data_IF_581009456891
#
_entry.id   IF_581009456891
#
_cell.length_a   1.000
_cell.length_b   1.000
_cell.length_c   1.000
_cell.angle_alpha   90.00
_cell.angle_beta   90.00
_cell.angle_gamma   90.00
#
_symmetry.space_group_name_H-M   'P 1'
#
loop_
_entity.id
_entity.type
_entity.pdbx_description
1 polymer ?
#
# COMPACT_ATOMS: atom_id res chain seq x y z
N UNK A 1 -11.77 2.68 44.14
CA UNK A 1 -10.31 2.68 43.59
C UNK A 1 -9.11 1.95 43.93
N UNK A 2 -8.19 0.87 43.01
CA UNK A 2 -7.37 0.38 44.09
C UNK A 2 -6.39 1.32 44.87
N UNK A 3 -6.19 0.38 45.75
CA UNK A 3 -5.24 0.81 46.74
C UNK A 3 -3.16 1.05 46.15
N UNK A 4 -2.63 1.87 46.35
CA UNK A 4 -1.26 2.10 46.06
C UNK A 4 -0.86 0.19 46.03
N UNK A 5 -0.51 -0.16 47.25
CA UNK A 5 0.04 -1.42 47.33
C UNK A 5 -0.80 -2.62 46.53
N UNK A 6 -2.32 -2.77 46.18
CA UNK A 6 -2.74 -3.33 44.85
C UNK A 6 -2.20 -3.10 43.68
N UNK A 7 -1.73 -1.96 42.75
CA UNK A 7 -0.75 -1.37 41.97
C UNK A 7 0.23 -1.62 42.18
N UNK A 8 1.27 -1.36 43.44
CA UNK A 8 2.40 -2.18 43.63
C UNK A 8 2.79 -3.77 42.99
N UNK A 9 1.79 -4.48 43.69
CA UNK A 9 2.18 -6.06 43.59
C UNK A 9 1.24 -6.59 42.18
N UNK A 10 0.60 -5.51 41.50
CA UNK A 10 0.30 -5.95 39.93
C UNK A 10 1.17 -5.83 39.28
N UNK A 11 2.20 -4.26 39.28
CA UNK A 11 3.07 -3.75 38.67
C UNK A 11 4.56 -4.89 38.78
N UNK A 12 4.96 -5.34 40.21
CA UNK A 12 5.55 -6.46 40.42
C UNK A 12 5.45 -7.60 39.50
N UNK A 13 4.11 -8.26 39.51
CA UNK A 13 3.57 -9.29 39.01
C UNK A 13 4.27 -9.51 37.20
N UNK A 14 3.78 -7.99 36.84
CA UNK A 14 3.89 -7.56 35.64
C UNK A 14 5.57 -7.83 35.29
N UNK A 15 6.02 -7.23 36.08
CA UNK A 15 7.50 -7.65 35.73
C UNK A 15 8.11 -9.00 36.02
N UNK A 16 7.51 -9.33 36.66
CA UNK A 16 8.23 -10.92 36.74
C UNK A 16 7.00 -11.96 35.77
N UNK A 17 6.32 -11.08 35.21
CA UNK A 17 5.57 -12.11 33.81
C UNK A 17 4.00 -13.13 34.34
N UNK A 18 3.96 -12.92 35.87
CA UNK A 18 2.69 -13.13 36.39
C UNK A 18 1.47 -12.60 36.28
N UNK A 19 0.31 -13.65 36.12
CA UNK A 19 -1.26 -13.14 36.14
C UNK A 19 -0.90 -11.25 37.31
N UNK A 20 -1.28 -10.71 36.77
CA UNK A 20 -0.95 -9.32 37.51
C UNK A 20 -2.74 -9.02 38.35
N UNK A 21 -3.25 -9.79 38.17
CA UNK A 21 -4.92 -9.90 38.97
C UNK A 21 -6.01 -8.88 38.52
N UNK A 22 -5.07 -7.72 37.80
CA UNK A 22 -5.72 -6.47 37.70
C UNK A 22 -5.50 -5.95 36.13
N UNK A 23 -6.87 -5.75 35.50
CA UNK A 23 -6.48 -5.24 33.97
C UNK A 23 -5.66 -4.23 33.56
N UNK A 24 -4.70 -4.06 32.45
CA UNK A 24 -3.64 -3.58 32.22
C UNK A 24 -4.05 -2.27 31.94
N UNK A 25 -5.22 -1.76 31.19
CA UNK A 25 -5.80 -0.50 31.20
C UNK A 25 -5.78 0.23 32.33
N UNK A 26 -6.56 -0.78 33.50
CA UNK A 26 -6.47 0.22 34.63
C UNK A 26 -5.05 1.02 35.24
N UNK A 27 -4.15 -0.50 35.37
CA UNK A 27 -2.62 -0.02 35.86
C UNK A 27 -1.73 0.83 35.03
N UNK A 28 -2.14 1.03 33.56
CA UNK A 28 -1.83 1.96 32.88
C UNK A 28 -2.37 3.53 33.21
N UNK A 29 -3.81 3.89 33.00
CA UNK A 29 -4.18 4.69 33.74
C UNK A 29 -3.60 4.87 34.84
N UNK A 30 -3.49 4.43 36.01
CA UNK A 30 -3.01 4.92 37.53
C UNK A 30 -1.65 5.24 37.45
N UNK A 31 -0.74 4.48 36.75
CA UNK A 31 0.49 5.05 36.44
C UNK A 31 1.14 6.02 35.75
N UNK A 32 -0.22 6.34 34.71
CA UNK A 32 0.18 7.75 34.20
C UNK A 32 -0.20 9.19 34.91
N UNK A 33 -1.33 8.88 36.46
CA UNK A 33 -1.18 9.69 37.02
C UNK A 33 -0.66 9.77 38.55
N UNK A 34 -0.04 8.63 38.90
CA UNK A 34 0.76 8.79 39.90
C UNK A 34 2.40 8.10 40.26
N UNK A 35 2.70 9.38 40.81
CA UNK A 35 4.25 9.88 40.68
C UNK A 35 4.99 8.55 41.38
N UNK A 36 3.92 8.09 42.60
CA UNK A 36 4.75 7.35 43.78
C UNK A 36 4.76 5.67 43.07
N UNK A 37 3.89 5.55 42.50
CA UNK A 37 3.77 4.47 41.51
C UNK A 37 5.19 3.98 40.64
N UNK A 38 4.65 5.65 39.39
CA UNK A 38 5.89 5.54 38.61
C UNK A 38 7.23 5.22 39.45
N UNK A 39 7.74 6.37 40.79
CA UNK A 39 9.05 5.74 41.61
C UNK A 39 9.39 4.14 41.85
N UNK A 40 8.45 3.83 41.84
CA UNK A 40 8.38 2.04 42.81
C UNK A 40 8.47 1.27 41.79
N UNK A 41 7.99 1.79 40.39
CA UNK A 41 8.90 1.07 38.80
C UNK A 41 9.99 1.51 38.50
N UNK A 42 10.35 2.40 38.60
CA UNK A 42 11.77 2.79 38.58
C UNK A 42 12.83 1.74 39.43
N UNK A 43 12.17 2.19 40.46
CA UNK A 43 13.33 1.57 41.50
C UNK A 43 13.29 0.20 41.50
N UNK A 44 12.40 -0.74 41.33
CA UNK A 44 12.23 -2.55 40.63
C UNK A 44 13.01 -2.42 39.76
N UNK A 45 12.63 -1.97 38.75
CA UNK A 45 13.16 -1.93 37.49
C UNK A 45 15.12 -1.57 37.66
N UNK A 46 15.10 -0.98 38.38
CA UNK A 46 17.09 -0.75 38.68
C UNK A 46 16.97 -1.85 39.88
N UNK A 47 16.45 -2.85 40.43
CA UNK A 47 16.71 -3.37 41.48
C UNK A 47 16.98 -5.09 40.57
N UNK A 48 16.35 -5.02 39.93
CA UNK A 48 16.33 -6.23 38.66
C UNK A 48 17.32 -5.72 38.11
N UNK A 49 17.92 -5.12 37.13
CA UNK A 49 18.79 -4.85 36.51
C UNK A 49 20.23 -4.88 37.59
N UNK A 50 20.03 -4.32 38.66
CA UNK A 50 21.74 -4.53 39.43
C UNK A 50 21.52 -5.90 40.00
N UNK A 51 20.57 -6.99 40.21
CA UNK A 51 20.99 -7.85 40.79
C UNK A 51 21.21 -8.94 39.15
N UNK A 52 20.54 -8.68 38.30
CA UNK A 52 20.95 -9.37 36.59
C UNK A 52 22.51 -9.09 36.68
N UNK A 53 22.61 -7.91 36.53
CA UNK A 53 24.39 -7.40 36.68
C UNK A 53 25.41 -7.93 37.37
N UNK A 54 24.92 -7.99 39.25
CA UNK A 54 25.72 -8.89 39.90
C UNK A 54 25.84 -10.47 39.48
N UNK A 55 24.45 -10.92 39.23
CA UNK A 55 24.98 -12.22 38.69
C UNK A 55 25.77 -12.53 38.19
N UNK A 56 26.12 -12.02 37.07
CA UNK A 56 26.85 -11.97 35.62
C UNK A 56 28.55 -11.45 36.31
N UNK A 57 28.87 -10.82 37.35
CA UNK A 57 29.83 -10.89 37.90
C UNK A 57 29.86 -11.86 38.81
N UNK A 58 29.57 -12.60 39.42
CA UNK A 58 29.78 -13.68 40.08
C UNK A 58 30.28 -14.67 39.53
N UNK A 59 29.41 -15.35 38.58
CA UNK A 59 29.45 -16.62 37.64
C UNK A 59 30.43 -16.00 36.67
N UNK A 60 31.46 -16.56 36.83
CA UNK A 60 32.55 -16.59 35.87
C UNK A 60 31.99 -17.51 34.42
N UNK A 61 32.12 -16.70 33.38
CA UNK A 61 31.63 -17.51 31.88
C UNK A 61 29.77 -17.71 32.07
N UNK A 62 29.05 -16.83 32.03
CA UNK A 62 27.95 -16.61 31.78
C UNK A 62 28.22 -15.59 30.50
N UNK A 63 28.75 -15.34 29.70
CA UNK A 63 28.83 -14.97 28.22
C UNK A 63 28.24 -16.44 27.38
N UNK A 64 26.63 -15.71 27.02
CA UNK A 64 25.83 -17.07 26.15
C UNK A 64 26.52 -17.07 25.00
N UNK A 65 26.97 -18.46 25.29
CA UNK A 65 27.72 -19.31 23.85
C UNK A 65 27.42 -18.27 22.30
N UNK A 66 28.15 -17.59 21.48
CA UNK A 66 28.18 -16.75 21.02
C UNK A 66 27.19 -17.03 19.80
N UNK A 67 27.19 -18.91 19.27
CA UNK A 67 27.07 -19.87 19.02
C UNK A 67 24.99 -19.78 19.10
N UNK A 68 24.85 -19.68 20.55
CA UNK A 68 23.57 -19.49 20.74
C UNK A 68 22.38 -18.54 20.52
N UNK A 69 23.77 -17.44 20.72
CA UNK A 69 22.62 -15.88 20.30
C UNK A 69 22.53 -16.25 18.36
N UNK A 70 23.73 -16.55 17.87
CA UNK A 70 24.07 -16.52 16.03
C UNK A 70 22.71 -17.79 16.03
N UNK A 71 22.07 -18.98 16.89
CA UNK A 71 21.40 -19.88 16.37
C UNK A 71 20.09 -18.94 16.30
N UNK A 72 19.80 -18.39 17.50
CA UNK A 72 18.72 -17.15 17.70
C UNK A 72 18.30 -16.51 16.83
N UNK A 73 19.63 -15.29 16.57
CA UNK A 73 19.02 -14.46 15.40
C UNK A 73 19.06 -15.12 14.26
N UNK A 74 19.44 -16.56 13.77
CA UNK A 74 19.48 -17.34 12.65
C UNK A 74 18.14 -17.64 12.65
N UNK A 75 17.90 -18.24 13.76
CA UNK A 75 15.98 -18.70 13.96
C UNK A 75 14.90 -17.51 13.56
N UNK A 76 15.15 -16.62 14.32
CA UNK A 76 14.16 -15.52 14.28
C UNK A 76 14.29 -14.79 12.87
N UNK A 77 15.63 -13.99 12.36
CA UNK A 77 16.02 -13.70 11.31
C UNK A 77 14.71 -13.79 9.76
N UNK A 78 14.99 -15.48 9.45
CA UNK A 78 14.17 -16.00 8.60
C UNK A 78 12.68 -15.75 8.41
N UNK A 79 12.19 -15.85 9.63
CA UNK A 79 11.03 -15.22 9.72
C UNK A 79 10.68 -13.79 9.51
N UNK A 80 11.35 -12.62 9.88
CA UNK A 80 11.26 -11.39 10.06
C UNK A 80 11.99 -11.63 8.32
N UNK A 81 12.75 -12.06 7.74
CA UNK A 81 13.23 -11.52 6.29
C UNK A 81 12.02 -12.41 5.43
N UNK A 82 11.74 -13.18 5.87
CA UNK A 82 10.58 -14.04 4.59
C UNK A 82 9.18 -12.39 5.02
N UNK A 83 8.98 -11.89 6.09
CA UNK A 83 7.54 -11.52 5.66
C UNK A 83 8.13 -9.90 5.44
N UNK A 84 9.55 -8.90 5.27
CA UNK A 84 10.27 -8.45 4.86
C UNK A 84 10.06 -8.75 3.62
N UNK A 85 10.47 -9.67 3.31
CA UNK A 85 10.68 -10.24 1.35
C UNK A 85 9.14 -10.12 0.58
N UNK A 86 8.51 -10.76 1.09
CA UNK A 86 6.77 -10.60 0.67
C UNK A 86 6.70 -9.69 0.23
N UNK A 87 6.40 -8.38 1.46
CA UNK A 87 6.16 -7.38 1.27
C UNK A 87 6.88 -6.53 0.62
N UNK A 88 8.62 -6.75 0.17
CA UNK A 88 9.30 -6.14 -1.35
C UNK A 88 8.89 -6.41 -2.24
N UNK A 89 8.43 -7.56 -2.83
CA UNK A 89 7.81 -8.64 -3.67
C UNK A 89 6.53 -8.27 -4.01
N UNK A 90 6.07 -8.01 -3.17
CA UNK A 90 4.10 -7.31 -3.64
C UNK A 90 4.06 -6.41 -4.02
N UNK A 91 5.32 -5.32 -3.53
CA UNK A 91 5.23 -3.70 -4.00
C UNK A 91 6.14 -3.71 -5.51
N UNK A 92 6.97 -4.61 -5.86
CA UNK A 92 7.65 -5.14 -7.15
C UNK A 92 6.42 -5.49 -7.86
N UNK A 93 6.19 -6.08 -7.72
CA UNK A 93 4.65 -6.96 -8.55
C UNK A 93 3.48 -6.08 -8.90
N UNK A 94 3.10 -5.11 -7.96
CA UNK A 94 2.00 -4.23 -8.16
C UNK A 94 3.02 -3.07 -9.30
N UNK A 95 4.08 -2.78 -9.14
CA UNK A 95 5.02 -1.68 -10.04
C UNK A 95 4.77 -2.32 -11.75
N UNK A 96 5.33 -3.67 -11.35
CA UNK A 96 5.36 -4.26 -12.62
C UNK A 96 4.12 -4.58 -13.79
N UNK A 97 3.10 -5.05 -12.53
CA UNK A 97 1.82 -5.15 -13.32
C UNK A 97 1.51 -3.42 -13.93
N UNK A 98 1.65 -2.40 -13.04
CA UNK A 98 1.20 -1.05 -13.94
C UNK A 98 1.83 -0.55 -14.86
N UNK A 99 3.17 -0.92 -14.53
CA UNK A 99 4.03 -0.09 -15.87
C UNK A 99 3.58 -1.42 -17.37
N UNK A 100 2.98 -2.83 -17.27
CA UNK A 100 2.49 -3.74 -18.35
C UNK A 100 1.20 -3.04 -18.68
N UNK A 101 0.59 -2.50 -17.69
CA UNK A 101 -0.86 -1.94 -17.93
C UNK A 101 -0.66 -0.90 -18.41
N UNK A 102 -0.26 -0.38 -18.14
CA UNK A 102 0.31 1.58 -18.85
C UNK A 102 0.99 1.65 -20.16
N UNK A 103 1.86 0.54 -20.23
CA UNK A 103 2.76 0.30 -21.79
C UNK A 103 1.21 -0.18 -22.70
N UNK A 104 0.34 -0.86 -22.02
CA UNK A 104 -0.75 -2.11 -23.15
C UNK A 104 -1.96 -0.83 -23.13
N UNK A 105 -2.16 -0.11 -22.44
CA UNK A 105 -2.94 1.18 -22.84
C UNK A 105 -2.64 2.08 -23.68
N UNK A 106 -1.02 2.75 -23.57
CA UNK A 106 -0.22 3.59 -24.50
C UNK A 106 -0.43 2.87 -25.91
N UNK A 107 0.32 2.00 -26.17
CA UNK A 107 -0.26 0.78 -27.68
C UNK A 107 -1.91 0.59 -28.03
N UNK A 108 -2.46 0.62 -26.94
CA UNK A 108 -4.09 0.82 -27.84
C UNK A 108 -4.54 2.09 -28.02
N UNK A 109 -4.33 3.24 -27.17
CA UNK A 109 -4.31 4.56 -27.55
C UNK A 109 -3.70 5.01 -28.87
N UNK A 110 -2.08 4.54 -29.31
CA UNK A 110 -1.29 4.72 -30.54
C UNK A 110 -2.59 4.20 -31.14
N UNK A 111 -2.31 2.75 -31.19
CA UNK A 111 -3.12 1.91 -32.16
C UNK A 111 -5.06 2.42 -32.49
N UNK A 112 -5.35 3.24 -31.90
CA UNK A 112 -6.78 4.04 -31.84
C UNK A 112 -6.58 5.12 -32.70
N UNK A 113 -5.61 5.84 -32.16
CA UNK A 113 -4.81 6.93 -33.06
C UNK A 113 -4.97 6.74 -34.51
N UNK A 114 -4.33 5.87 -35.07
CA UNK A 114 -3.85 5.20 -36.11
C UNK A 114 -5.27 4.60 -36.92
N UNK A 115 -6.44 4.07 -36.47
CA UNK A 115 -7.56 3.76 -36.76
C UNK A 115 -8.39 4.88 -37.26
N UNK A 116 -8.60 5.92 -36.19
CA UNK A 116 -9.12 6.61 -36.65
C UNK A 116 -8.86 8.00 -37.72
N UNK A 117 -7.40 7.62 -38.22
CA UNK A 117 -6.74 8.51 -39.42
C UNK A 117 -7.70 8.12 -40.67
N UNK A 118 -8.09 6.92 -40.53
CA UNK A 118 -8.68 6.19 -42.05
C UNK A 118 -10.13 7.39 -42.12
N UNK A 119 -10.67 8.01 -40.81
CA UNK A 119 -12.11 8.68 -41.32
C UNK A 119 -11.87 10.42 -41.05
N UNK A 120 -10.58 10.75 -41.57
CA UNK A 120 -10.42 12.15 -41.35
C UNK A 120 -10.31 12.44 -42.81
N UNK A 121 -10.60 13.95 -43.47
CA UNK A 121 -10.38 13.92 -45.10
C UNK A 121 -9.23 14.24 -44.97
N UNK A 122 -9.31 13.63 -46.15
CA UNK A 122 -7.76 13.28 -46.62
C UNK A 122 -7.51 14.31 -48.04
N UNK A 123 -7.75 15.13 -48.50
CA UNK A 123 -7.72 15.89 -49.16
C UNK A 123 -8.30 17.49 -49.64
N UNK A 124 -7.79 18.40 -49.52
CA UNK A 124 -8.89 19.81 -49.78
C UNK A 124 -9.54 19.55 -51.18
N UNK A 125 -10.20 19.87 -52.12
CA UNK A 125 -10.73 19.98 -53.02
C UNK A 125 -9.95 21.34 -53.88
N UNK A 126 -10.03 21.94 -55.46
CA UNK A 126 -9.71 22.14 -55.79
C UNK A 126 -10.50 23.75 -55.54
N UNK A 127 -11.41 23.80 -54.76
CA UNK A 127 -12.18 24.97 -53.54
C UNK A 127 -11.81 25.41 -52.61
N UNK A 128 -10.78 24.24 -51.97
CA UNK A 128 -10.17 24.33 -50.57
C UNK A 128 -11.53 24.12 -49.71
N UNK A 129 -12.33 23.10 -49.93
CA UNK A 129 -13.15 22.55 -49.38
C UNK A 129 -12.78 21.10 -49.06
N UNK A 130 -13.18 20.80 -47.45
CA UNK A 130 -12.65 19.13 -47.04
C UNK A 130 -13.36 18.41 -47.85
N UNK A 131 -12.77 17.29 -48.63
CA UNK A 131 -12.96 16.17 -49.46
C UNK A 131 -13.42 14.80 -48.40
N UNK A 132 -14.15 14.67 -48.13
CA UNK A 132 -14.66 13.36 -47.40
C UNK A 132 -14.75 12.20 -48.01
N UNK A 133 -14.00 10.75 -47.60
CA UNK A 133 -14.45 9.77 -48.53
C UNK A 133 -16.16 9.65 -48.43
N UNK A 134 -16.98 9.01 -49.11
CA UNK A 134 -18.51 9.12 -49.08
C UNK A 134 -18.83 8.06 -47.86
N UNK A 135 -17.56 7.26 -47.63
CA UNK A 135 -17.90 6.14 -46.11
C UNK A 135 -17.65 7.28 -45.13
N UNK A 136 -16.92 8.49 -44.90
CA UNK A 136 -16.28 8.91 -43.77
C UNK A 136 -17.04 9.34 -42.71
N UNK A 137 -17.10 8.87 -41.50
CA UNK A 137 -18.13 9.54 -40.12
C UNK A 137 -17.15 10.24 -39.66
N UNK A 138 -17.38 11.40 -39.52
CA UNK A 138 -16.78 12.62 -38.21
C UNK A 138 -16.86 12.16 -37.11
N UNK A 139 -18.31 12.02 -36.43
CA UNK A 139 -18.52 11.71 -35.33
C UNK A 139 -17.75 10.53 -34.58
N UNK A 140 -17.88 9.29 -35.21
CA UNK A 140 -17.29 8.56 -35.01
C UNK A 140 -16.01 8.74 -35.13
N UNK A 141 -14.77 9.41 -35.88
CA UNK A 141 -13.42 9.62 -35.71
C UNK A 141 -13.14 10.60 -34.57
N UNK A 142 -14.19 11.91 -34.35
CA UNK A 142 -13.89 12.50 -32.95
C UNK A 142 -13.94 11.61 -31.55
N UNK A 143 -15.06 10.88 -31.31
CA UNK A 143 -14.98 9.81 -30.41
C UNK A 143 -13.86 8.84 -30.73
N UNK A 144 -13.51 8.13 -31.61
CA UNK A 144 -12.14 7.55 -31.32
C UNK A 144 -10.95 8.03 -30.89
N UNK A 145 -10.90 9.37 -31.38
CA UNK A 145 -9.89 10.57 -30.88
C UNK A 145 -10.07 10.91 -29.10
N UNK A 146 -11.15 10.83 -28.91
CA UNK A 146 -11.32 11.36 -27.50
C UNK A 146 -11.31 10.07 -26.53
N UNK A 147 -11.21 8.58 -27.29
CA UNK A 147 -11.39 7.75 -26.32
C UNK A 147 -9.69 7.22 -26.06
N UNK A 148 -8.73 7.79 -27.51
CA UNK A 148 -7.82 7.42 -27.62
C UNK A 148 -6.62 8.44 -26.44
N UNK A 149 -7.81 9.70 -26.60
CA UNK A 149 -6.66 10.36 -24.99
C UNK A 149 -6.77 9.98 -23.95
N UNK A 150 -8.38 9.75 -23.35
CA UNK A 150 -8.30 9.22 -22.35
C UNK A 150 -7.77 8.12 -21.70
N UNK A 151 -7.10 7.28 -22.75
CA UNK A 151 -5.99 5.94 -22.38
C UNK A 151 -5.18 6.46 -22.28
N UNK A 152 -4.52 7.09 -23.61
CA UNK A 152 -3.19 7.87 -23.17
C UNK A 152 -3.12 8.43 -22.00
N UNK A 153 -4.60 9.48 -21.23
CA UNK A 153 -4.10 9.75 -20.03
C UNK A 153 -4.07 8.73 -18.66
N UNK A 154 -5.14 7.84 -18.90
CA UNK A 154 -4.53 6.82 -17.80
C UNK A 154 -3.00 6.06 -18.23
N UNK A 155 -2.66 5.91 -19.28
CA UNK A 155 -1.71 5.14 -19.50
C UNK A 155 -0.18 6.18 -18.89
N UNK A 156 -0.34 7.23 -19.07
CA UNK A 156 0.66 8.12 -18.60
C UNK A 156 0.27 8.08 -17.04
N UNK A 157 -0.65 8.17 -16.42
CA UNK A 157 -1.05 8.23 -15.01
C UNK A 157 -0.15 6.99 -14.34
N UNK A 158 -0.58 5.71 -14.85
CA UNK A 158 0.06 4.49 -14.69
C UNK A 158 1.49 4.57 -14.85
N UNK A 159 2.12 4.67 -15.44
CA UNK A 159 3.50 4.90 -16.01
C UNK A 159 4.27 5.63 -14.81
N UNK A 160 3.44 6.85 -14.72
CA UNK A 160 4.46 7.85 -13.38
C UNK A 160 4.15 7.58 -11.82
N UNK A 161 3.01 6.83 -11.67
CA UNK A 161 2.92 5.86 -10.47
C UNK A 161 3.50 4.51 -10.20
N UNK A 162 4.05 4.04 -11.55
CA UNK A 162 5.12 2.95 -11.88
C UNK A 162 6.66 3.21 -11.54
N UNK A 163 6.73 4.61 -11.78
CA UNK A 163 8.18 5.02 -11.61
C UNK A 163 7.51 5.72 -10.19
N UNK A 164 7.29 6.54 -9.85
CA UNK A 164 7.03 7.27 -8.59
C UNK A 164 5.72 6.79 -7.26
N UNK A 165 5.91 6.04 -6.59
CA UNK A 165 4.66 5.37 -6.34
C UNK A 165 4.05 6.63 -4.88
N UNK A 166 4.89 7.46 -4.56
CA UNK A 166 3.82 8.44 -3.87
C UNK A 166 3.22 9.18 -4.89
N UNK A 167 2.54 9.31 -6.01
CA UNK A 167 2.04 9.80 -6.99
C UNK A 167 0.49 8.55 -7.55
N UNK A 168 0.85 7.46 -6.69
CA UNK A 168 -0.64 6.54 -6.95
C UNK A 168 -2.04 6.93 -6.21
N UNK A 169 -1.33 8.32 -4.75
CA UNK A 169 -2.89 8.17 -4.02
C UNK A 169 -3.47 9.88 -5.13
N UNK A 170 -3.07 10.28 -5.90
CA UNK A 170 -3.64 11.32 -6.97
C UNK A 170 -4.28 10.35 -8.04
N UNK A 171 -3.53 9.38 -8.81
CA UNK A 171 -3.88 8.44 -9.88
C UNK A 171 -5.45 7.71 -9.60
N UNK A 172 -5.11 7.14 -8.42
CA UNK A 172 -6.34 6.04 -7.60
C UNK A 172 -7.68 6.45 -7.85
N UNK A 173 -7.97 7.68 -7.62
CA UNK A 173 -9.74 8.64 -7.60
C UNK A 173 -9.91 8.31 -9.22
N UNK A 174 -9.21 9.14 -10.04
CA UNK A 174 -9.06 8.87 -11.64
C UNK A 174 -9.71 7.42 -12.27
N UNK A 175 -8.58 6.57 -11.75
CA UNK A 175 -8.65 5.00 -12.50
C UNK A 175 -9.44 4.39 -11.99
N UNK A 176 -10.11 4.85 -10.73
CA UNK A 176 -11.16 4.16 -9.75
C UNK A 176 -12.30 4.23 -10.09
N UNK A 177 -12.86 5.44 -11.07
CA UNK A 177 -13.98 6.35 -11.03
C UNK A 177 -14.46 6.18 -12.48
N UNK A 178 -12.84 6.28 -13.32
CA UNK A 178 -13.27 5.75 -14.52
C UNK A 178 -13.44 3.99 -14.57
N UNK A 179 -13.05 3.44 -13.93
CA UNK A 179 -13.42 1.68 -13.51
C UNK A 179 -14.85 1.61 -13.16
N UNK A 180 -15.38 2.69 -12.13
CA UNK A 180 -16.93 2.29 -12.14
C UNK A 180 -17.90 2.98 -12.88
N UNK A 181 -17.24 3.54 -13.78
CA UNK A 181 -18.82 3.96 -14.71
C UNK A 181 -18.45 3.06 -15.82
N UNK A 182 -17.06 2.57 -16.31
CA UNK A 182 -17.14 2.05 -17.39
C UNK A 182 -17.53 0.13 -17.26
N UNK A 183 -17.57 -0.16 -16.00
CA UNK A 183 -18.04 -1.48 -15.40
C UNK A 183 -19.49 -1.12 -15.68
N UNK A 184 -20.52 -0.06 -15.27
CA UNK A 184 -21.64 -0.04 -14.98
C UNK A 184 -22.01 0.02 -16.75
N UNK A 185 -21.45 0.86 -17.77
CA UNK A 185 -21.61 0.72 -19.32
C UNK A 185 -21.25 -0.54 -20.21
N UNK A 186 -20.47 -1.93 -19.24
CA UNK A 186 -19.80 -3.04 -19.67
C UNK A 186 -21.02 -4.17 -19.15
N UNK A 187 -21.51 -3.58 -17.96
CA UNK A 187 -22.81 -4.54 -17.97
C UNK A 187 -24.11 -4.46 -18.50
N UNK A 188 -24.08 -3.11 -18.69
CA UNK A 188 -25.61 -2.62 -19.28
C UNK A 188 -25.37 -3.94 -20.64
N UNK A 189 -24.12 -3.40 -21.39
CA UNK A 189 -24.06 -3.44 -23.03
C UNK A 189 -24.18 -5.86 -22.53
N UNK A 190 -23.42 -6.20 -21.62
CA UNK A 190 -24.12 -7.55 -21.24
C UNK A 190 -24.86 -8.02 -21.28
N UNK A 191 -25.92 -7.45 -20.75
CA UNK A 191 -27.37 -7.52 -20.28
C UNK A 191 -28.13 -7.33 -22.13
N UNK A 192 -27.69 -6.15 -22.63
CA UNK A 192 -28.17 -6.22 -23.83
C UNK A 192 -27.78 -7.20 -25.26
N UNK A 193 -26.75 -7.83 -24.60
CA UNK A 193 -26.12 -8.83 -25.90
C UNK A 193 -25.67 -8.10 -26.89
N UNK A 194 -24.54 -6.90 -26.36
CA UNK A 194 -24.00 -6.02 -27.55
C UNK A 194 -22.71 -6.14 -26.83
N UNK A 195 -22.41 -6.65 -25.88
CA UNK A 195 -20.89 -6.47 -25.59
C UNK A 195 -19.89 -7.24 -26.30
N UNK A 196 -18.68 -6.24 -26.62
CA UNK A 196 -17.75 -6.36 -27.78
C UNK A 196 -16.20 -7.20 -26.49
N UNK A 197 -15.66 -7.90 -26.98
CA UNK A 197 -14.57 -8.49 -26.48
C UNK A 197 -13.65 -7.39 -26.12
N UNK A 198 -13.30 -6.32 -26.96
CA UNK A 198 -12.18 -5.35 -26.84
C UNK A 198 -12.54 -4.59 -25.45
N UNK A 199 -14.11 -4.33 -25.16
CA UNK A 199 -15.17 -3.80 -24.17
C UNK A 199 -14.61 -4.22 -22.92
N UNK A 200 -14.34 -6.20 -22.87
CA UNK A 200 -13.97 -6.69 -21.43
C UNK A 200 -12.85 -6.46 -21.39
N UNK A 201 -11.72 -6.35 -22.47
CA UNK A 201 -10.16 -6.61 -22.24
C UNK A 201 -10.09 -4.70 -21.83
N UNK A 202 -10.65 -3.79 -21.82
CA UNK A 202 -10.49 -2.60 -21.42
C UNK A 202 -11.01 -2.91 -19.71
N UNK A 203 -11.76 -3.31 -19.77
CA UNK A 203 -12.51 -3.38 -17.93
C UNK A 203 -11.57 -3.85 -17.11
N UNK A 204 -11.18 -5.41 -18.06
CA UNK A 204 -10.52 -6.52 -16.92
C UNK A 204 -9.06 -5.95 -17.13
N UNK A 205 -8.18 -4.92 -17.98
CA UNK A 205 -7.23 -3.81 -17.89
C UNK A 205 -7.06 -2.98 -16.30
N UNK A 206 -8.98 -2.39 -16.59
CA UNK A 206 -8.65 -1.08 -15.77
C UNK A 206 -8.80 -1.29 -14.31
N UNK A 207 -9.52 -2.50 -14.28
CA UNK A 207 -10.04 -2.97 -12.76
C UNK A 207 -8.30 -3.95 -12.10
N UNK A 208 -7.56 -3.79 -13.15
CA UNK A 208 -6.24 -4.49 -12.44
C UNK A 208 -5.70 -3.73 -12.03
N UNK A 209 -5.42 -2.40 -13.17
CA UNK A 209 -4.72 -1.21 -12.60
C UNK A 209 -5.77 -0.90 -11.50
N UNK A 210 -6.57 -0.31 -11.10
CA UNK A 210 -7.05 0.11 -9.82
C UNK A 210 -6.96 -0.39 -8.66
N UNK A 211 -6.71 -1.83 -8.58
CA UNK A 211 -6.89 -3.14 -7.82
C UNK A 211 -4.66 -2.12 -7.37
N UNK A 212 -4.23 -2.63 -8.36
CA UNK A 212 -2.56 -2.62 -8.08
C UNK A 212 -2.21 -1.28 -7.81
N UNK A 213 -2.86 0.02 -8.19
CA UNK A 213 -2.98 1.57 -7.73
C UNK A 213 -2.86 1.70 -5.98
N UNK A 214 -4.51 1.03 -6.00
CA UNK A 214 -4.94 0.57 -4.21
C UNK A 214 -4.18 0.06 -3.83
N UNK A 215 -3.37 -0.75 -3.85
CA UNK A 215 -3.02 -1.52 -3.42
C UNK A 215 -1.69 -0.92 -2.80
N UNK A 216 -0.99 -0.16 -4.06
CA UNK A 216 0.28 0.45 -3.69
C UNK A 216 -0.34 1.66 -2.63
N UNK A 217 -1.21 2.49 -2.52
CA UNK A 217 -1.07 3.32 -1.85
C UNK A 217 -1.05 2.81 -0.48
N UNK A 218 -2.05 1.63 -0.50
CA UNK A 218 -2.42 0.90 0.96
C UNK A 218 -1.38 0.83 2.02
N UNK A 219 -0.38 0.30 0.92
CA UNK A 219 1.17 -0.31 1.49
C UNK A 219 2.28 0.64 1.68
N UNK A 220 2.03 2.46 0.96
CA UNK A 220 2.89 3.38 1.64
C UNK A 220 2.22 4.08 2.61
N UNK A 221 0.26 3.94 2.71
CA UNK A 221 0.32 4.38 3.76
C UNK A 221 0.07 3.73 5.51
N UNK A 222 0.12 2.31 4.85
CA UNK A 222 0.85 1.29 6.08
C UNK A 222 2.13 1.68 6.72
N UNK A 223 3.12 1.52 5.69
CA UNK A 223 4.89 2.09 5.99
C UNK A 223 4.75 3.77 6.76
N UNK A 224 4.15 4.48 6.09
CA UNK A 224 4.12 5.89 7.01
C UNK A 224 3.57 5.73 8.53
N UNK A 225 2.48 4.91 9.01
CA UNK A 225 2.02 5.12 10.25
C UNK A 225 2.71 4.32 11.41
N UNK A 226 3.80 3.00 10.68
CA UNK A 226 4.88 2.54 11.10
C UNK A 226 5.88 3.10 12.29
N UNK A 227 6.50 3.82 11.06
CA UNK A 227 7.42 4.98 11.77
C UNK A 227 7.28 6.07 12.55
N UNK A 228 6.03 6.59 12.15
CA UNK A 228 5.80 7.11 12.75
C UNK A 228 5.52 6.71 14.88
N UNK A 229 4.70 5.60 14.75
CA UNK A 229 4.95 5.40 16.15
C UNK A 229 6.13 4.51 16.68
N UNK A 230 7.06 4.02 15.97
CA UNK A 230 8.51 4.10 16.38
C UNK A 230 9.05 4.91 16.48
N UNK A 231 8.99 6.32 16.10
CA UNK A 231 9.32 7.38 16.63
C UNK A 231 8.95 8.13 18.11
N UNK A 232 8.45 7.98 18.17
CA UNK A 232 6.83 8.31 19.66
C UNK A 232 8.05 7.85 20.47
N UNK A 233 8.12 6.22 20.25
CA UNK A 233 8.98 5.17 21.41
C UNK A 233 10.14 5.33 21.19
N UNK A 234 10.77 6.56 21.00
CA UNK A 234 12.31 6.22 20.76
C UNK A 234 12.86 7.89 21.78
N UNK A 235 11.56 8.76 21.60
CA UNK A 235 11.54 10.16 22.01
C UNK A 235 11.13 10.27 23.58
N UNK A 236 11.02 8.83 24.03
CA UNK A 236 10.16 8.74 25.61
C UNK A 236 11.48 7.73 26.51
#
# INVERSE_FOLDING_TARGET
>A
MPNHDEIQTALSARIDGEPTGIADEILDAHLSGCEECQQFQRRALSLTKSMHQASVSTDAEMVPPQQLTENILAGVEPAWRRSARRAELNTIIARLTLLICGIGFGIWAVVQVVASGGLIPQSLDVHGEAVWDPSADPHLATALMEGAALRAGVSLGLLTAAWRPYWAAGVMPVVGAMGMFLTGFTIRDVVLGVATGEQILLIGMLIISALATAWLWLRYRYIQHRYVQLGSHIIE
#
